data_IF_442566859445
#
_entry.id   IF_442566859445
#
_cell.length_a   1.000
_cell.length_b   1.000
_cell.length_c   1.000
_cell.angle_alpha   90.00
_cell.angle_beta   90.00
_cell.angle_gamma   90.00
#
_symmetry.space_group_name_H-M   'P 1'
#
loop_
_entity.id
_entity.type
_entity.pdbx_description
1 polymer ?
#
# COMPACT_ATOMS: atom_id res chain seq x y z
N UNK A 1 2.90 6.92 -20.37
CA UNK A 1 2.78 7.39 -21.87
C UNK A 1 1.38 8.09 -22.09
N UNK A 2 0.17 7.18 -21.44
CA UNK A 2 -1.30 7.75 -21.65
C UNK A 2 -1.36 9.23 -20.61
N UNK A 3 -0.79 9.20 -19.21
CA UNK A 3 -1.15 10.45 -18.52
C UNK A 3 -0.29 11.67 -19.77
N UNK A 4 0.35 11.58 -20.08
CA UNK A 4 1.68 12.63 -20.88
C UNK A 4 0.55 12.79 -22.06
N UNK A 5 0.01 12.31 -22.81
CA UNK A 5 -0.90 12.35 -23.84
C UNK A 5 -1.91 13.04 -23.69
N UNK A 6 -2.94 13.22 -22.48
CA UNK A 6 -4.31 12.68 -21.76
C UNK A 6 -4.29 14.84 -21.58
N UNK A 7 -2.69 15.02 -21.05
CA UNK A 7 -2.44 16.29 -20.38
C UNK A 7 -2.53 17.01 -21.45
N UNK A 8 -1.40 16.63 -22.66
CA UNK A 8 -0.98 17.19 -23.95
C UNK A 8 -2.41 17.86 -24.78
N UNK A 9 -3.60 16.91 -24.78
CA UNK A 9 -4.54 17.16 -25.35
C UNK A 9 -5.40 18.62 -24.68
N UNK A 10 -5.44 17.90 -22.78
CA UNK A 10 -5.93 18.94 -22.00
C UNK A 10 -5.29 20.23 -22.70
N UNK A 11 -4.19 20.58 -22.59
CA UNK A 11 -3.51 22.25 -22.25
C UNK A 11 -3.07 21.95 -23.89
N UNK A 12 -3.78 21.44 -24.78
CA UNK A 12 -3.53 22.20 -26.42
C UNK A 12 -4.43 23.47 -27.12
N UNK A 13 -6.01 22.87 -26.02
CA UNK A 13 -7.07 24.20 -26.19
C UNK A 13 -6.50 25.82 -25.83
N UNK A 14 -7.07 26.65 -26.79
CA UNK A 14 -6.57 28.01 -26.17
C UNK A 14 -6.70 28.55 -24.86
N UNK A 15 -7.89 27.87 -24.30
CA UNK A 15 -7.91 28.23 -22.79
C UNK A 15 -7.43 27.69 -21.80
N UNK A 16 -6.69 28.51 -21.26
CA UNK A 16 -5.65 28.24 -19.89
C UNK A 16 -6.79 27.15 -18.75
N UNK A 17 -6.15 26.17 -18.90
CA UNK A 17 -7.02 24.70 -17.64
C UNK A 17 -6.23 25.19 -16.33
N UNK A 18 -6.91 24.88 -15.63
CA UNK A 18 -6.23 24.61 -14.14
C UNK A 18 -5.85 23.47 -13.71
N UNK A 19 -4.62 22.99 -13.65
CA UNK A 19 -4.10 21.99 -12.88
C UNK A 19 -4.07 21.41 -11.78
N UNK A 20 -5.02 20.84 -10.79
CA UNK A 20 -4.64 20.20 -9.90
C UNK A 20 -3.89 18.87 -9.94
N UNK A 21 -2.81 18.45 -9.22
CA UNK A 21 -2.53 17.26 -9.08
C UNK A 21 -2.45 16.73 -7.37
N UNK A 22 -3.06 15.88 -7.02
CA UNK A 22 -2.93 14.49 -6.00
C UNK A 22 -2.05 13.52 -6.36
N UNK A 23 -0.83 13.42 -5.28
CA UNK A 23 -0.36 12.30 -5.48
C UNK A 23 0.44 11.96 -3.80
N UNK A 24 0.59 10.66 -3.87
CA UNK A 24 0.99 10.24 -2.59
C UNK A 24 2.91 10.51 -2.42
N UNK A 25 3.14 10.47 -3.59
CA UNK A 25 4.38 10.94 -3.77
C UNK A 25 4.97 11.49 -5.18
N UNK A 26 5.91 12.35 -5.09
CA UNK A 26 6.26 13.44 -5.93
C UNK A 26 7.49 12.97 -6.56
N UNK A 27 8.00 12.03 -7.44
CA UNK A 27 9.22 11.35 -7.63
C UNK A 27 10.33 12.57 -8.70
N UNK A 28 10.90 12.67 -9.34
CA UNK A 28 11.56 13.28 -10.11
C UNK A 28 10.83 13.41 -10.95
N UNK A 29 11.04 12.84 -11.71
CA UNK A 29 10.32 12.21 -13.12
C UNK A 29 8.95 12.80 -13.12
N UNK A 30 8.17 12.67 -12.24
CA UNK A 30 6.98 13.18 -12.25
C UNK A 30 6.88 15.07 -12.13
N UNK A 31 7.94 15.46 -11.35
CA UNK A 31 8.06 17.17 -10.90
C UNK A 31 8.12 17.66 -12.45
N UNK A 32 9.48 16.81 -13.23
CA UNK A 32 10.15 17.35 -14.19
C UNK A 32 9.05 17.00 -15.34
N UNK A 33 7.65 16.30 -15.14
CA UNK A 33 6.72 15.98 -16.46
C UNK A 33 5.55 17.25 -16.49
N UNK A 34 5.18 17.33 -15.04
CA UNK A 34 4.52 18.16 -14.30
C UNK A 34 4.46 19.96 -14.91
N UNK A 35 6.03 20.30 -15.10
CA UNK A 35 6.24 21.55 -14.91
C UNK A 35 6.64 21.99 -16.23
N UNK A 36 5.90 20.78 -17.00
CA UNK A 36 5.68 21.48 -18.70
C UNK A 36 4.46 21.86 -19.21
N UNK A 37 3.67 21.42 -18.33
CA UNK A 37 2.25 21.83 -18.26
C UNK A 37 1.87 23.05 -16.93
N UNK A 38 2.28 23.18 -15.58
CA UNK A 38 1.87 23.77 -14.99
C UNK A 38 2.84 25.48 -15.02
N UNK A 39 2.07 26.36 -14.63
CA UNK A 39 2.15 27.73 -14.94
C UNK A 39 3.49 28.02 -13.51
N UNK A 40 4.26 28.36 -14.46
CA UNK A 40 6.09 28.77 -13.99
C UNK A 40 5.72 29.95 -13.00
N UNK A 41 4.86 30.88 -12.99
CA UNK A 41 4.71 32.22 -12.47
C UNK A 41 3.47 31.81 -11.17
N UNK A 42 2.48 31.19 -11.54
CA UNK A 42 1.49 30.74 -10.58
C UNK A 42 1.33 29.05 -10.33
N UNK A 43 2.19 28.59 -9.57
CA UNK A 43 2.39 27.14 -9.43
C UNK A 43 2.40 27.00 -7.52
N UNK A 44 1.90 26.77 -6.80
CA UNK A 44 2.04 26.49 -5.32
C UNK A 44 1.96 24.49 -5.78
N UNK A 45 3.40 24.24 -4.55
CA UNK A 45 3.30 23.08 -4.53
C UNK A 45 3.28 23.14 -2.88
N UNK A 46 2.21 22.06 -2.50
CA UNK A 46 1.61 21.72 -0.93
C UNK A 46 2.04 20.10 -0.95
N UNK A 47 3.53 20.63 0.22
CA UNK A 47 3.57 19.39 0.85
C UNK A 47 3.28 18.99 2.36
N UNK A 48 2.28 18.12 1.81
CA UNK A 48 1.23 17.95 3.57
C UNK A 48 2.37 17.20 4.60
N UNK A 49 3.06 16.82 4.00
CA UNK A 49 4.28 15.57 5.16
C UNK A 49 5.83 16.82 5.38
N UNK A 50 5.97 17.55 6.05
CA UNK A 50 6.72 18.31 6.27
C UNK A 50 8.21 17.59 6.42
N UNK A 51 9.33 18.23 5.91
CA UNK A 51 10.91 17.71 5.70
C UNK A 51 10.92 16.59 6.53
N UNK A 52 10.32 16.21 7.80
CA UNK A 52 10.45 14.85 8.57
C UNK A 52 10.63 13.71 7.78
N UNK A 53 11.85 13.67 8.12
CA UNK A 53 12.95 12.20 7.41
C UNK A 53 12.15 10.71 7.95
N UNK A 54 11.30 11.16 8.80
CA UNK A 54 11.35 9.36 9.87
C UNK A 54 9.81 9.54 9.21
N UNK A 55 9.40 8.69 7.86
CA UNK A 55 8.66 8.05 7.10
C UNK A 55 7.72 6.51 7.52
N UNK A 56 8.08 6.78 8.93
CA UNK A 56 7.83 5.91 9.76
C UNK A 56 6.85 6.32 11.37
N UNK A 57 5.92 5.57 10.95
CA UNK A 57 4.85 6.11 12.23
C UNK A 57 5.85 6.00 13.53
N UNK A 58 5.94 6.91 14.51
CA UNK A 58 7.24 7.12 15.98
C UNK A 58 6.26 6.03 16.39
N UNK A 59 5.26 5.36 16.37
CA UNK A 59 4.71 4.36 17.47
C UNK A 59 4.66 3.09 16.41
N UNK A 60 5.40 3.14 15.87
CA UNK A 60 5.23 1.68 15.34
C UNK A 60 6.96 0.71 15.32
N UNK A 61 6.84 -0.47 16.28
CA UNK A 61 8.09 -1.20 16.18
C UNK A 61 8.40 -2.26 15.26
N UNK A 62 9.79 -2.26 15.04
CA UNK A 62 9.96 -3.64 13.58
C UNK A 62 10.73 -4.27 14.39
N UNK A 63 10.39 -5.52 14.06
CA UNK A 63 11.07 -6.44 14.45
C UNK A 63 10.94 -7.39 12.93
N UNK A 64 12.31 -8.17 13.26
CA UNK A 64 12.61 -9.14 12.34
C UNK A 64 13.31 -10.21 12.87
N UNK A 65 12.76 -11.67 12.61
CA UNK A 65 12.61 -13.19 12.34
C UNK A 65 13.54 -13.74 11.24
N UNK A 66 15.01 -14.13 11.52
CA UNK A 66 15.12 -15.41 10.92
C UNK A 66 14.74 -17.07 10.97
N UNK A 67 14.20 -17.28 9.67
CA UNK A 67 13.37 -18.71 9.85
C UNK A 67 14.64 -19.93 8.91
N UNK A 68 15.10 -20.85 9.69
CA UNK A 68 15.46 -22.09 9.12
C UNK A 68 14.44 -23.02 8.12
N UNK A 69 13.48 -22.97 8.98
CA UNK A 69 12.52 -23.67 7.74
C UNK A 69 11.42 -23.18 7.31
N UNK A 70 10.81 -22.74 6.20
CA UNK A 70 10.06 -21.89 5.86
C UNK A 70 8.98 -22.29 6.49
N UNK A 71 8.13 -23.45 6.53
CA UNK A 71 7.04 -24.55 6.40
C UNK A 71 6.45 -24.24 8.23
N UNK A 72 7.53 -23.80 8.82
CA UNK A 72 6.93 -23.12 10.27
C UNK A 72 6.19 -21.61 10.42
N UNK A 73 6.49 -20.70 9.08
CA UNK A 73 5.29 -19.66 8.99
C UNK A 73 4.30 -19.87 9.93
N UNK A 74 3.33 -20.31 9.53
CA UNK A 74 1.84 -20.61 10.09
C UNK A 74 2.14 -20.21 11.97
N UNK A 75 2.81 -21.25 12.01
CA UNK A 75 2.97 -21.62 13.58
C UNK A 75 3.38 -20.24 14.49
N UNK A 76 4.57 -19.61 13.63
CA UNK A 76 5.15 -18.70 14.21
C UNK A 76 4.14 -17.41 13.88
N UNK A 77 3.09 -17.04 12.55
CA UNK A 77 2.51 -16.08 12.67
C UNK A 77 1.52 -16.26 13.83
N UNK A 78 0.37 -17.22 14.07
CA UNK A 78 -0.09 -17.36 15.23
C UNK A 78 0.31 -17.41 16.98
N UNK A 79 2.20 -17.52 16.74
CA UNK A 79 2.46 -17.43 17.96
C UNK A 79 2.47 -15.63 18.18
N UNK A 80 2.98 -14.75 16.96
CA UNK A 80 3.03 -13.07 16.95
C UNK A 80 1.41 -12.65 17.26
N UNK A 81 0.40 -13.06 16.88
CA UNK A 81 -0.51 -12.87 17.32
C UNK A 81 -1.24 -13.07 18.93
N UNK A 82 -1.34 -14.05 19.06
CA UNK A 82 -1.22 -14.87 20.53
C UNK A 82 0.01 -13.60 21.79
N UNK A 83 0.93 -13.62 20.97
CA UNK A 83 1.52 -12.96 21.94
C UNK A 83 1.39 -10.97 22.21
N UNK A 84 1.08 -10.09 20.67
CA UNK A 84 0.68 -9.42 20.49
C UNK A 84 -0.49 -8.70 20.84
N UNK A 85 -1.96 -9.73 20.52
CA UNK A 85 -2.69 -9.30 20.46
C UNK A 85 -3.48 -9.59 22.26
N UNK A 86 -4.20 -8.60 22.49
CA UNK A 86 -4.54 -8.46 24.02
C UNK A 86 -5.39 -9.78 23.99
N UNK A 87 -6.56 -9.96 23.12
CA UNK A 87 -7.56 -10.58 22.71
C UNK A 87 -7.59 -11.39 21.18
N UNK A 88 -7.32 -12.16 20.88
CA UNK A 88 -7.44 -12.84 19.49
C UNK A 88 -8.77 -12.39 19.13
N UNK A 89 -10.24 -12.10 19.71
CA UNK A 89 -11.47 -12.18 18.95
C UNK A 89 -11.66 -10.44 18.85
N UNK A 90 -10.85 -9.64 19.52
CA UNK A 90 -11.22 -8.35 19.26
C UNK A 90 -10.21 -8.10 18.62
N UNK A 91 -8.78 -8.26 18.03
CA UNK A 91 -7.61 -7.69 17.84
C UNK A 91 -7.66 -8.17 16.11
N UNK A 92 -7.50 -7.10 15.18
CA UNK A 92 -7.34 -7.47 13.94
C UNK A 92 -6.23 -7.60 13.36
N UNK A 93 -5.17 -8.17 12.70
CA UNK A 93 -4.32 -7.99 11.57
C UNK A 93 -4.72 -7.86 10.27
N UNK A 94 -2.82 -7.52 9.70
CA UNK A 94 -2.92 -8.39 7.97
C UNK A 94 -1.65 -8.77 7.85
N UNK A 95 -1.83 -9.55 7.31
CA UNK A 95 -0.38 -10.56 6.84
C UNK A 95 -0.14 -10.47 5.51
N UNK A 96 1.04 -9.88 5.01
CA UNK A 96 1.13 -9.40 3.58
C UNK A 96 1.75 -10.65 3.43
N UNK A 97 1.55 -11.28 2.02
CA UNK A 97 2.54 -12.54 1.59
C UNK A 97 2.89 -12.33 -0.12
N UNK A 98 4.17 -13.06 -0.56
CA UNK A 98 4.57 -12.34 -1.49
C UNK A 98 3.60 -13.04 -2.62
N UNK A 99 3.62 -13.69 -2.60
CA UNK A 99 2.32 -14.32 -3.64
C UNK A 99 0.79 -14.85 -3.06
N UNK A 100 -0.31 -14.97 -4.57
CA UNK A 100 -1.12 -15.03 -4.35
C UNK A 100 -1.47 -16.65 -3.57
N UNK A 101 -0.77 -17.80 -4.57
CA UNK A 101 -0.56 -18.70 -3.67
C UNK A 101 0.49 -19.29 -2.59
N UNK A 102 0.88 -18.23 -1.41
CA UNK A 102 1.34 -17.97 -0.51
C UNK A 102 0.06 -17.88 0.53
N UNK A 103 -0.64 -16.61 0.03
CA UNK A 103 -2.10 -16.86 0.81
C UNK A 103 -3.21 -17.41 1.06
N UNK A 104 -3.30 -18.05 -0.23
CA UNK A 104 -4.14 -19.40 0.05
C UNK A 104 -3.12 -20.56 0.70
N UNK A 105 -2.27 -20.74 0.86
CA UNK A 105 -1.34 -21.65 1.48
C UNK A 105 -1.44 -21.37 3.09
N UNK A 106 -1.17 -19.96 3.52
CA UNK A 106 -0.91 -19.62 4.97
C UNK A 106 -2.76 -19.82 5.78
N UNK A 107 -3.69 -19.50 4.36
CA UNK A 107 -5.05 -19.19 5.36
C UNK A 107 -6.09 -20.60 5.41
N UNK A 108 -5.44 -21.80 4.25
CA UNK A 108 -5.46 -22.89 4.74
C UNK A 108 -4.75 -24.14 5.65
N UNK A 109 -4.02 -23.51 6.50
CA UNK A 109 -2.78 -23.94 7.21
C UNK A 109 -3.85 -24.02 8.65
N UNK A 110 -3.53 -25.22 9.66
CA UNK A 110 -4.71 -25.84 10.68
C UNK A 110 -4.28 -24.58 11.72
N UNK A 111 -3.74 -23.76 11.51
CA UNK A 111 -3.20 -22.70 12.65
C UNK A 111 -3.95 -21.41 12.23
N UNK A 112 -4.19 -21.24 10.74
CA UNK A 112 -5.02 -20.17 10.57
C UNK A 112 -6.27 -20.48 10.54
N UNK A 113 -6.65 -21.45 10.44
CA UNK A 113 -8.28 -21.87 10.32
C UNK A 113 -8.64 -21.86 11.68
N UNK A 114 -7.91 -22.05 12.22
CA UNK A 114 -8.21 -21.67 14.36
C UNK A 114 -8.62 -19.99 14.47
N UNK A 115 -8.24 -19.37 13.78
CA UNK A 115 -8.34 -17.53 13.46
C UNK A 115 -9.54 -17.45 12.68
N UNK A 116 -10.67 -16.74 13.14
CA UNK A 116 -11.99 -15.78 11.77
C UNK A 116 -10.53 -15.20 10.61
N UNK A 117 -10.10 -15.51 9.36
CA UNK A 117 -9.42 -15.22 8.68
C UNK A 117 -10.15 -15.24 7.18
N UNK A 118 -9.76 -13.99 6.51
CA UNK A 118 -10.17 -13.51 5.33
C UNK A 118 -8.85 -13.66 3.63
N UNK A 119 -8.72 -14.15 3.25
CA UNK A 119 -8.07 -13.93 1.97
C UNK A 119 -8.07 -12.80 0.57
N UNK A 120 -7.44 -11.85 0.73
CA UNK A 120 -7.84 -10.90 -0.31
C UNK A 120 -6.29 -10.55 -1.70
N UNK A 121 -6.66 -10.89 -3.08
CA UNK A 121 -5.38 -11.03 -3.92
C UNK A 121 -6.10 -10.95 -5.14
N UNK A 122 -5.49 -11.08 -6.07
CA UNK A 122 -5.48 -10.30 -7.45
C UNK A 122 -6.35 -11.44 -8.17
N UNK A 123 -6.27 -12.88 -7.66
CA UNK A 123 -7.51 -13.66 -8.76
C UNK A 123 -8.37 -14.10 -7.70
N UNK A 124 -8.64 -13.42 -6.91
CA UNK A 124 -10.09 -13.80 -6.50
C UNK A 124 -11.17 -12.26 -6.98
N UNK A 125 -12.72 -12.79 -7.47
CA UNK A 125 -13.62 -12.61 -8.14
C UNK A 125 -13.85 -11.06 -7.42
N UNK A 126 -14.39 -10.03 -7.87
CA UNK A 126 -14.86 -8.76 -7.45
C UNK A 126 -15.10 -9.08 -5.98
N UNK A 127 -16.48 -9.72 -6.50
CA UNK A 127 -17.50 -9.68 -4.71
C UNK A 127 -17.37 -10.65 -3.22
N UNK A 128 -15.61 -11.13 -4.23
CA UNK A 128 -15.19 -11.75 -2.69
C UNK A 128 -14.26 -10.70 -2.45
N UNK A 129 -14.06 -9.79 -2.51
CA UNK A 129 -12.86 -8.64 -2.55
C UNK A 129 -13.64 -7.88 -1.23
N UNK A 130 -15.16 -7.71 -1.55
CA UNK A 130 -15.88 -6.68 -1.02
C UNK A 130 -16.95 -7.07 0.10
N UNK A 131 -16.87 -8.19 -0.08
CA UNK A 131 -17.33 -9.01 0.93
C UNK A 131 -16.72 -8.75 2.62
#
# INVERSE_FOLDING_TARGET
DDVDFIIRNVFSNEKKSQMIVFSATIPFWLKKNLSRYMSKTNSCFINLIEDDKEKTANNVEHLAFKLNNIEKRPEIVLKLFNKYSKDLSSSQAIVFCQTKQECDLLAKSNEMMSISSDIIHGNLSQRKREQ
#
